data_IF_252434189305
#
_entry.id   IF_252434189305
#
_cell.length_a   1.000
_cell.length_b   1.000
_cell.length_c   1.000
_cell.angle_alpha   90.00
_cell.angle_beta   90.00
_cell.angle_gamma   90.00
#
_symmetry.space_group_name_H-M   'P 1'
#
loop_
_entity.id
_entity.type
_entity.pdbx_description
1 polymer ?
#
# COMPACT_ATOMS: atom_id res chain seq x y z
N UNK A 1 -16.94 5.33 13.11
CA UNK A 1 -16.05 4.46 12.01
C UNK A 1 -16.40 3.35 12.53
N UNK A 2 -16.80 2.58 12.06
CA UNK A 2 -16.81 1.23 12.08
C UNK A 2 -15.50 -0.21 11.87
N UNK A 3 -14.73 0.55 10.92
CA UNK A 3 -13.16 -0.07 10.25
C UNK A 3 -12.34 1.24 9.79
N UNK A 4 -11.26 0.32 10.16
CA UNK A 4 -10.22 1.06 9.61
C UNK A 4 -10.32 1.27 8.37
N UNK A 5 -10.57 0.58 7.74
CA UNK A 5 -11.02 0.84 5.89
C UNK A 5 -11.56 1.89 5.46
N UNK A 6 -12.95 2.33 6.63
CA UNK A 6 -13.97 3.57 6.32
C UNK A 6 -13.15 4.61 6.66
N UNK A 7 -12.11 4.66 7.55
CA UNK A 7 -11.46 6.25 8.14
C UNK A 7 -10.44 6.15 6.70
N UNK A 8 -9.70 5.10 5.90
CA UNK A 8 -9.15 5.31 4.46
C UNK A 8 -10.03 5.89 3.47
N UNK A 9 -10.90 5.36 3.51
CA UNK A 9 -12.07 5.95 2.38
C UNK A 9 -12.74 7.41 3.15
N UNK A 10 -12.68 7.95 4.16
CA UNK A 10 -13.09 9.27 4.36
C UNK A 10 -11.70 10.05 3.76
N UNK A 11 -10.53 9.85 4.16
CA UNK A 11 -9.52 10.18 4.00
C UNK A 11 -9.17 10.60 2.60
N UNK A 12 -9.22 9.48 1.46
CA UNK A 12 -9.09 9.81 -0.19
C UNK A 12 -10.66 10.72 -0.04
N UNK A 13 -11.76 10.58 0.17
CA UNK A 13 -12.80 11.65 -0.08
C UNK A 13 -12.36 12.86 0.51
N UNK A 14 -12.21 13.49 1.79
CA UNK A 14 -11.36 14.65 1.71
C UNK A 14 -10.10 15.14 1.29
N UNK A 15 -9.18 14.21 0.39
CA UNK A 15 -8.19 14.92 0.38
C UNK A 15 -7.85 15.02 -1.30
N UNK A 16 -8.83 14.90 -1.69
CA UNK A 16 -8.96 14.82 -3.53
C UNK A 16 -8.65 15.96 -4.09
N UNK A 17 -9.51 17.12 -3.27
CA UNK A 17 -9.26 18.43 -3.14
C UNK A 17 -7.92 19.27 -2.65
N UNK A 18 -6.83 18.42 -2.43
CA UNK A 18 -5.66 19.68 -1.19
C UNK A 18 -4.70 18.78 -1.36
N UNK A 19 -4.45 18.12 -2.37
CA UNK A 19 -3.27 17.01 -2.49
C UNK A 19 -2.00 18.49 -3.02
N UNK A 20 -0.76 17.75 -3.30
CA UNK A 20 0.13 18.79 -3.51
C UNK A 20 0.29 17.66 -5.08
N UNK A 21 0.17 18.74 -5.91
CA UNK A 21 -0.22 18.76 -7.38
C UNK A 21 1.00 18.34 -7.57
N UNK A 22 2.62 18.69 -7.12
CA UNK A 22 3.78 18.86 -7.74
C UNK A 22 4.44 17.94 -7.39
N UNK A 23 3.93 16.51 -6.24
CA UNK A 23 4.04 15.47 -5.96
C UNK A 23 3.31 14.96 -6.87
N UNK A 24 2.45 14.86 -6.98
CA UNK A 24 1.54 14.00 -7.57
C UNK A 24 1.64 13.63 -8.72
N UNK A 25 1.95 14.80 -9.96
CA UNK A 25 2.75 14.73 -10.77
C UNK A 25 4.49 14.19 -11.02
N UNK A 26 4.98 14.55 -10.12
CA UNK A 26 6.04 13.79 -10.49
C UNK A 26 6.27 12.53 -10.54
N UNK A 27 5.36 11.77 -9.38
CA UNK A 27 5.45 10.55 -8.82
C UNK A 27 4.84 9.55 -10.42
N UNK A 28 3.35 10.23 -10.43
CA UNK A 28 2.92 10.07 -12.03
C UNK A 28 3.72 9.34 -13.09
N UNK A 29 4.76 10.38 -13.35
CA UNK A 29 5.78 10.69 -14.34
C UNK A 29 6.69 9.25 -14.00
N UNK A 30 6.83 8.77 -12.97
CA UNK A 30 7.77 7.53 -12.19
C UNK A 30 6.74 6.21 -12.54
N UNK A 31 5.61 6.46 -12.75
CA UNK A 31 4.80 5.62 -12.38
C UNK A 31 4.99 3.83 -13.28
N UNK A 32 5.51 4.23 -14.63
CA UNK A 32 5.53 3.00 -15.13
C UNK A 32 6.71 2.72 -15.22
N UNK A 33 8.03 3.51 -14.93
CA UNK A 33 8.91 2.57 -14.28
C UNK A 33 9.05 1.94 -13.04
N UNK A 34 8.70 2.53 -12.43
CA UNK A 34 8.39 1.32 -11.29
C UNK A 34 7.36 0.06 -11.25
N UNK A 35 6.18 0.28 -12.40
CA UNK A 35 5.65 -0.72 -12.81
C UNK A 35 6.65 -1.97 -13.32
N UNK A 36 7.05 -1.36 -14.40
CA UNK A 36 7.96 -2.24 -15.03
C UNK A 36 9.01 -2.86 -13.77
N UNK A 37 9.78 -1.89 -13.09
CA UNK A 37 10.21 -2.51 -11.63
C UNK A 37 9.41 -3.52 -11.49
N UNK A 38 8.26 -3.40 -10.46
CA UNK A 38 7.63 -4.52 -10.71
C UNK A 38 7.78 -5.29 -10.83
N UNK A 39 7.30 -5.71 -12.44
CA UNK A 39 7.12 -7.06 -13.22
C UNK A 39 8.40 -7.87 -13.71
N UNK A 40 9.61 -7.10 -13.63
CA UNK A 40 10.66 -7.52 -13.85
C UNK A 40 12.19 -7.63 -12.95
N UNK A 41 11.87 -7.18 -11.78
CA UNK A 41 13.08 -6.89 -10.73
C UNK A 41 12.88 -8.34 -9.85
N UNK A 42 13.71 -9.24 -10.32
CA UNK A 42 13.98 -10.57 -9.20
C UNK A 42 14.56 -10.22 -8.18
N UNK A 43 15.61 -9.41 -7.78
CA UNK A 43 16.35 -8.68 -6.89
C UNK A 43 15.33 -7.86 -5.86
N UNK A 44 14.23 -7.38 -6.35
CA UNK A 44 13.20 -6.08 -5.69
C UNK A 44 12.52 -7.65 -4.81
N UNK A 45 11.94 -8.66 -5.59
CA UNK A 45 10.99 -9.40 -5.10
C UNK A 45 11.89 -10.57 -4.18
N UNK A 46 12.98 -10.81 -4.35
CA UNK A 46 13.96 -11.59 -3.33
C UNK A 46 13.87 -10.47 -1.54
N UNK A 47 14.07 -8.95 -1.90
CA UNK A 47 14.17 -8.19 -0.96
C UNK A 47 12.47 -8.19 -0.10
N UNK A 48 11.71 -8.39 -0.56
CA UNK A 48 10.52 -8.73 -0.73
C UNK A 48 10.22 -9.65 0.32
N UNK A 49 10.63 -10.77 -0.22
CA UNK A 49 10.05 -12.09 0.44
C UNK A 49 11.37 -12.20 1.89
N UNK A 50 12.39 -11.37 1.38
CA UNK A 50 13.58 -11.35 2.74
C UNK A 50 12.88 -10.68 4.33
N UNK A 51 12.39 -9.54 3.81
CA UNK A 51 11.75 -8.61 4.70
C UNK A 51 10.16 -9.44 5.26
N UNK A 52 9.75 -10.23 4.50
CA UNK A 52 8.02 -11.14 4.95
C UNK A 52 8.78 -11.78 5.92
N UNK A 53 9.63 -12.43 5.31
CA UNK A 53 10.33 -14.04 6.37
C UNK A 53 11.14 -12.89 7.95
N UNK A 54 11.70 -11.89 7.55
CA UNK A 54 12.33 -11.21 9.05
C UNK A 54 11.04 -10.84 9.37
N UNK A 55 10.11 -10.06 9.65
CA UNK A 55 8.91 -9.82 9.88
C UNK A 55 8.28 -10.98 10.59
N UNK A 56 8.05 -11.90 10.40
CA UNK A 56 7.04 -13.50 10.60
C UNK A 56 8.04 -13.28 11.74
N UNK A 57 9.66 -13.98 11.74
CA UNK A 57 10.35 -14.44 12.63
C UNK A 57 10.30 -13.12 14.08
N UNK A 58 9.98 -12.35 13.60
CA UNK A 58 9.72 -11.43 14.70
C UNK A 58 8.38 -11.01 15.30
N UNK A 59 7.46 -11.94 15.12
CA UNK A 59 6.04 -11.80 15.30
C UNK A 59 5.50 -10.95 14.65
N UNK A 60 5.95 -10.05 13.96
CA UNK A 60 5.38 -8.48 13.49
C UNK A 60 4.11 -9.01 12.11
N UNK A 61 3.99 -9.76 11.65
CA UNK A 61 3.70 -10.91 10.57
C UNK A 61 2.55 -11.22 11.02
N UNK A 62 1.32 -11.66 10.99
CA UNK A 62 0.49 -12.06 11.64
C UNK A 62 -0.48 -12.91 10.87
N UNK A 63 -1.50 -13.50 10.29
CA UNK A 63 -2.97 -13.66 9.54
C UNK A 63 -4.19 -13.02 10.55
N UNK A 64 -3.57 -12.83 11.42
CA UNK A 64 -4.67 -11.60 12.55
C UNK A 64 -4.47 -10.19 12.42
N UNK A 65 -3.12 -9.75 11.80
CA UNK A 65 -3.32 -8.48 11.73
C UNK A 65 -3.51 -7.56 10.48
N UNK A 66 -3.90 -6.56 10.64
CA UNK A 66 -4.55 -5.37 9.62
C UNK A 66 -2.76 -4.83 9.47
N UNK A 67 -2.62 -4.76 8.26
CA UNK A 67 -1.25 -3.74 7.67
C UNK A 67 -1.87 -3.32 6.53
N UNK A 68 -0.53 -1.66 7.24
CA UNK A 68 -0.70 -0.41 6.09
C UNK A 68 0.49 -0.04 5.46
N UNK A 69 0.71 -0.24 4.33
CA UNK A 69 1.93 0.13 3.24
C UNK A 69 1.99 1.55 2.48
N UNK A 70 2.50 2.48 2.97
CA UNK A 70 2.61 3.59 3.04
C UNK A 70 3.90 4.15 1.93
N UNK A 71 3.39 5.16 0.57
CA UNK A 71 4.15 4.56 -0.60
C UNK A 71 4.28 3.50 -1.36
N UNK A 72 3.01 2.69 -1.09
CA UNK A 72 2.95 1.62 -1.86
C UNK A 72 3.39 1.45 -3.17
N UNK A 73 3.17 2.24 -3.74
CA UNK A 73 3.43 2.69 -5.12
C UNK A 73 2.84 1.52 -6.10
N UNK A 74 3.07 0.88 -7.17
CA UNK A 74 2.13 -0.36 -7.76
C UNK A 74 1.97 -1.84 -6.97
N UNK A 75 2.42 -1.73 -5.56
CA UNK A 75 1.33 -2.54 -4.90
C UNK A 75 2.56 -3.64 -4.69
N UNK A 76 3.71 -4.19 -4.54
CA UNK A 76 4.83 -5.20 -4.38
C UNK A 76 4.80 -5.53 -3.00
N UNK A 77 4.76 -4.60 -2.24
CA UNK A 77 4.63 -5.02 -0.54
C UNK A 77 2.74 -5.94 -0.51
N UNK A 78 2.21 -5.08 -0.92
CA UNK A 78 0.95 -5.16 -0.65
C UNK A 78 0.36 -6.64 -1.41
N UNK A 79 0.65 -7.41 -2.44
CA UNK A 79 0.42 -7.70 -2.80
C UNK A 79 0.90 -9.30 -2.42
N UNK A 80 1.99 -9.14 -1.70
CA UNK A 80 3.35 -10.01 -0.82
C UNK A 80 2.40 -10.19 0.62
N UNK A 81 2.61 -9.27 1.31
CA UNK A 81 1.26 -8.84 2.92
C UNK A 81 0.29 -9.79 2.50
N UNK A 82 -0.59 -9.78 1.65
CA UNK A 82 -1.82 -9.85 1.33
C UNK A 82 -1.90 -11.49 1.59
N UNK A 83 -1.20 -12.15 1.38
CA UNK A 83 -0.76 -13.59 1.34
C UNK A 83 -0.33 -14.37 3.33
N UNK A 84 0.03 -13.08 3.78
CA UNK A 84 0.43 -13.43 5.43
C UNK A 84 -0.43 -12.61 6.41
N UNK A 85 -1.44 -11.90 6.01
CA UNK A 85 -2.45 -11.13 7.24
C UNK A 85 -3.78 -11.08 6.55
N UNK A 86 -4.03 -10.50 7.63
CA UNK A 86 -5.50 -10.72 7.77
C UNK A 86 -6.38 -9.80 6.61
N UNK A 87 -5.18 -8.37 6.60
CA UNK A 87 -6.30 -7.40 5.72
C UNK A 87 -4.69 -6.30 5.44
N UNK A 88 -4.65 -6.09 3.89
CA UNK A 88 -3.47 -4.91 3.88
C UNK A 88 -4.24 -3.77 3.06
N UNK A 89 -3.89 -2.91 3.16
CA UNK A 89 -4.17 -1.58 2.88
C UNK A 89 -2.76 -0.72 2.46
N UNK A 90 -2.79 -0.62 1.08
CA UNK A 90 -2.00 -0.35 -0.01
C UNK A 90 -2.28 2.13 0.19
N UNK A 91 -1.29 2.49 0.37
CA UNK A 91 -1.67 3.86 0.24
C UNK A 91 -0.60 4.80 -0.74
N UNK A 92 -0.59 5.58 -1.52
CA UNK A 92 0.09 6.19 -2.26
C UNK A 92 -0.09 7.53 -2.92
N UNK A 93 0.40 8.62 -3.00
CA UNK A 93 0.17 9.82 -3.79
C UNK A 93 -0.85 9.94 -5.44
N UNK A 94 -0.09 8.78 -5.82
CA UNK A 94 -0.19 8.81 -7.57
C UNK A 94 -0.90 7.75 -7.78
N UNK A 95 -1.77 8.16 -8.07
CA UNK A 95 -2.95 7.64 -8.93
C UNK A 95 -2.75 6.58 -9.96
N UNK A 96 -1.79 6.64 -10.75
CA UNK A 96 -1.09 6.03 -11.68
C UNK A 96 -0.82 4.64 -11.02
N UNK A 97 0.29 5.42 -10.17
CA UNK A 97 0.75 4.05 -8.99
C UNK A 97 -0.53 2.94 -8.47
N UNK A 98 -1.37 3.48 -8.14
CA UNK A 98 -2.28 2.93 -7.11
C UNK A 98 -3.13 2.24 -9.10
N UNK A 99 -3.52 2.54 -9.63
CA UNK A 99 -4.50 2.17 -11.01
C UNK A 99 -3.37 0.90 -11.34
N UNK A 100 -1.86 0.83 -11.56
CA UNK A 100 -1.33 -0.85 -11.94
C UNK A 100 -1.33 -1.23 -10.71
N UNK A 101 -1.51 -0.87 -9.19
CA UNK A 101 -1.50 -2.00 -8.29
C UNK A 101 -2.79 -2.58 -7.96
N UNK A 102 -3.93 -1.66 -8.31
CA UNK A 102 -5.05 -2.42 -8.58
C UNK A 102 -5.38 -3.31 -9.21
N UNK A 103 -4.69 -3.31 -10.66
CA UNK A 103 -4.64 -4.40 -11.65
C UNK A 103 -4.07 -5.56 -11.67
N UNK A 104 -2.91 -5.30 -10.66
CA UNK A 104 -2.09 -6.13 -10.22
C UNK A 104 -2.55 -7.05 -9.22
N UNK A 105 -3.26 -6.22 -8.29
CA UNK A 105 -3.85 -7.26 -7.13
C UNK A 105 -5.48 -8.29 -7.35
N UNK A 106 -6.02 -7.74 -8.53
CA UNK A 106 -6.94 -8.21 -8.81
C UNK A 106 -6.66 -9.50 -10.07
N UNK A 107 -5.48 -9.31 -10.97
CA UNK A 107 -5.01 -10.47 -11.61
C UNK A 107 -4.33 -11.42 -10.29
N UNK A 108 -3.49 -11.00 -9.59
CA UNK A 108 -3.96 -11.93 -8.44
C UNK A 108 -4.59 -12.42 -7.84
N UNK A 109 -6.16 -12.08 -7.31
CA UNK A 109 -7.07 -12.58 -6.82
C UNK A 109 -7.21 -12.58 -5.64
N UNK A 110 -6.09 -11.15 -4.86
CA UNK A 110 -6.20 -11.35 -3.83
C UNK A 110 -7.16 -10.19 -3.38
N UNK A 111 -7.95 -10.70 -2.70
CA UNK A 111 -9.18 -10.08 -1.63
C UNK A 111 -9.34 -9.54 -0.72
N UNK A 112 -8.19 -9.53 0.06
CA UNK A 112 -7.80 -9.10 1.43
C UNK A 112 -7.10 -7.80 1.20
N UNK A 113 -6.48 -7.52 -0.04
CA UNK A 113 -5.93 -6.27 -0.54
C UNK A 113 -6.75 -5.37 -0.61
N UNK A 114 -6.21 -3.79 -0.41
CA UNK A 114 -6.61 -2.61 -0.92
C UNK A 114 -5.54 -1.62 -1.22
N UNK A 115 -6.21 -0.84 -2.74
CA UNK A 115 -5.06 0.43 -2.58
C UNK A 115 -5.99 1.46 -2.57
N UNK A 116 -5.28 3.16 -2.01
CA UNK A 116 -5.58 4.36 -2.21
C UNK A 116 -5.07 5.13 -2.48
N UNK A 117 -5.83 6.01 -2.94
CA UNK A 117 -4.55 7.42 -3.47
C UNK A 117 -4.69 8.51 -2.14
N UNK A 118 -3.66 8.65 -1.78
CA UNK A 118 -3.68 9.10 -0.46
C UNK A 118 -2.60 10.06 -0.25
N UNK A 119 -2.48 11.34 0.17
CA UNK A 119 -1.53 12.21 0.98
C UNK A 119 -1.57 11.37 1.90
N UNK A 120 -0.50 10.65 2.56
CA UNK A 120 0.31 10.16 3.92
C UNK A 120 0.45 11.05 5.01
N UNK A 121 1.33 12.30 3.96
CA UNK A 121 1.34 13.74 5.39
C UNK A 121 0.56 14.05 6.08
N UNK A 122 -1.35 14.04 5.96
CA UNK A 122 -2.44 14.56 6.00
C UNK A 122 -2.90 12.56 6.98
N UNK A 123 -2.44 11.54 7.28
CA UNK A 123 -2.70 10.74 8.22
C UNK A 123 -2.60 10.88 9.32
N UNK A 124 -3.83 10.62 9.99
CA UNK A 124 -4.09 10.58 11.86
C UNK A 124 -3.69 9.20 11.95
N UNK A 125 -2.69 8.63 12.37
CA UNK A 125 -2.58 6.95 12.55
C UNK A 125 -3.45 6.69 13.90
N UNK A 126 -3.20 7.06 14.40
CA UNK A 126 -4.30 7.22 15.94
C UNK A 126 -5.44 6.65 15.51
N UNK A 127 -5.88 7.87 14.91
CA UNK A 127 -7.47 7.69 14.52
C UNK A 127 -7.85 6.37 13.26
N UNK A 128 -6.89 6.35 12.80
CA UNK A 128 -6.84 4.56 12.15
C UNK A 128 -6.97 3.58 12.60
N UNK A 129 -6.27 3.84 13.90
CA UNK A 129 -6.58 2.89 14.77
C UNK A 129 -5.26 1.07 14.44
N UNK A 130 -4.52 1.76 13.47
CA UNK A 130 -3.09 1.00 13.57
C UNK A 130 -2.02 1.15 14.42
N UNK A 131 -1.15 -0.02 14.94
CA UNK A 131 -0.62 -0.14 15.88
C UNK A 131 0.63 0.21 15.36
N UNK A 132 0.66 -0.46 14.30
CA UNK A 132 2.30 -0.51 13.19
C UNK A 132 1.94 0.23 12.03
N UNK A 133 2.86 1.23 11.33
CA UNK A 133 2.98 1.47 10.33
C UNK A 133 4.37 1.11 9.56
N UNK A 134 3.98 0.89 7.82
CA UNK A 134 5.17 0.55 7.86
C UNK A 134 5.70 1.39 6.34
N UNK A 135 6.85 1.62 6.04
CA UNK A 135 7.46 2.77 4.80
C UNK A 135 7.69 1.97 3.91
#
# INVERSE_FOLDING_TARGET
MNSVLDYFISLQESQSADMNEQSVETWNRRAEFWENARKKNQKGNERVVSAINYLEQKGLLDKNYDVADIGCGPGRFVAAFARHVHKVVGLDISDKMISHGMEHIQKEGLSNACLYVCDFQKLDIEKAGYKHAFD
#
